data_IF_354792984071
#
_entry.id   IF_354792984071
#
_cell.length_a   1.000
_cell.length_b   1.000
_cell.length_c   1.000
_cell.angle_alpha   90.00
_cell.angle_beta   90.00
_cell.angle_gamma   90.00
#
_symmetry.space_group_name_H-M   'P 1'
#
loop_
_entity.id
_entity.type
_entity.pdbx_description
1 polymer ?
#
# COMPACT_ATOMS: atom_id res chain seq x y z
N UNK A 1 -1.29 -18.07 -8.20
CA UNK A 1 -2.00 -16.89 -8.94
C UNK A 1 -2.73 -16.45 -7.38
N UNK A 2 -3.73 -16.69 -6.57
CA UNK A 2 -4.51 -16.38 -5.71
C UNK A 2 -3.54 -15.31 -5.00
N UNK A 3 -2.28 -15.73 -4.38
CA UNK A 3 -1.60 -14.83 -3.48
C UNK A 3 -1.59 -13.32 -4.57
N UNK A 4 -0.67 -13.40 -5.36
CA UNK A 4 -0.26 -12.13 -6.29
C UNK A 4 -1.60 -11.36 -6.34
N UNK A 5 -2.96 -11.82 -7.25
CA UNK A 5 -4.14 -11.18 -7.35
C UNK A 5 -4.70 -10.65 -5.69
N UNK A 6 -3.86 -11.34 -4.33
CA UNK A 6 -4.75 -10.70 -3.39
C UNK A 6 -3.63 -9.50 -2.84
N UNK A 7 -2.09 -9.57 -3.20
CA UNK A 7 -1.32 -8.26 -2.95
C UNK A 7 -1.88 -7.02 -4.08
N UNK A 8 -2.47 -7.72 -4.84
CA UNK A 8 -2.46 -6.23 -6.13
C UNK A 8 -4.17 -5.59 -5.35
N UNK A 9 -4.80 -6.91 -5.06
CA UNK A 9 -6.49 -5.78 -5.00
C UNK A 9 -6.34 -5.47 -3.76
N UNK A 10 -5.53 -5.50 -2.49
CA UNK A 10 -5.49 -5.48 -0.82
C UNK A 10 -4.69 -3.86 -1.20
N UNK A 11 -3.30 -3.54 -2.07
CA UNK A 11 -2.93 -2.55 -2.24
C UNK A 11 -4.41 -1.39 -3.04
N UNK A 12 -4.65 -1.94 -4.00
CA UNK A 12 -5.54 -1.22 -4.55
C UNK A 12 -7.01 -0.50 -3.59
N UNK A 13 -7.49 -1.32 -2.89
CA UNK A 13 -8.17 -1.17 -1.63
C UNK A 13 -7.51 -0.11 -0.92
N UNK A 14 -6.51 -0.37 -0.41
CA UNK A 14 -6.18 0.88 0.54
C UNK A 14 -5.89 2.23 0.07
N UNK A 15 -5.27 2.49 -1.15
CA UNK A 15 -5.69 3.61 -1.60
C UNK A 15 -6.54 3.96 -2.24
N UNK A 16 -7.82 3.02 -2.57
CA UNK A 16 -9.42 3.99 -2.74
C UNK A 16 -9.96 4.15 -1.34
N UNK A 17 -9.31 3.57 -0.33
CA UNK A 17 -10.01 3.94 1.43
C UNK A 17 -9.54 4.93 1.72
N UNK A 18 -8.03 5.00 1.54
CA UNK A 18 -6.94 6.08 1.78
C UNK A 18 -7.52 7.85 1.20
N UNK A 19 -7.48 7.38 -0.40
CA UNK A 19 -7.28 8.49 -1.14
C UNK A 19 -8.83 8.55 -2.10
N UNK A 20 -9.83 7.93 -1.42
CA UNK A 20 -10.68 7.76 -2.87
C UNK A 20 -10.69 7.12 -4.28
N UNK A 21 -11.65 6.56 -5.05
CA UNK A 21 -11.55 5.88 -6.08
C UNK A 21 -10.85 6.68 -7.14
N UNK A 22 -11.24 8.03 -6.87
CA UNK A 22 -10.83 8.71 -8.10
C UNK A 22 -8.93 8.94 -8.12
N UNK A 23 -8.56 9.90 -6.57
CA UNK A 23 -7.01 9.76 -6.12
C UNK A 23 -5.64 8.43 -5.71
N UNK A 24 -6.79 7.78 -5.45
CA UNK A 24 -5.95 6.69 -5.27
C UNK A 24 -5.12 5.95 -5.89
N UNK A 25 -5.89 5.41 -7.30
CA UNK A 25 -4.65 5.15 -8.18
C UNK A 25 -3.59 6.39 -8.88
N UNK A 26 -4.18 7.38 -8.58
CA UNK A 26 -2.99 8.50 -8.96
C UNK A 26 -1.90 8.32 -8.03
N UNK A 27 -2.15 8.91 -6.29
CA UNK A 27 -1.08 8.54 -5.91
C UNK A 27 -0.79 7.20 -5.28
N UNK A 28 -1.10 5.77 -5.73
CA UNK A 28 -0.45 4.86 -5.57
C UNK A 28 0.63 4.58 -6.92
N UNK A 29 0.27 5.21 -7.92
CA UNK A 29 0.90 5.30 -9.32
C UNK A 29 2.04 6.50 -9.22
N UNK A 30 1.82 7.18 -8.89
CA UNK A 30 2.87 8.50 -8.90
C UNK A 30 4.42 8.46 -8.82
N UNK A 31 5.00 8.89 -10.13
CA UNK A 31 6.37 8.83 -10.32
C UNK A 31 6.97 10.27 -10.10
N UNK A 32 8.09 10.01 -8.77
CA UNK A 32 8.58 11.07 -8.18
C UNK A 32 9.44 11.83 -9.42
N UNK A 33 9.51 13.29 -9.76
CA UNK A 33 11.03 13.68 -10.86
C UNK A 33 11.83 13.36 -10.45
N UNK A 34 12.87 12.77 -11.36
CA UNK A 34 14.21 12.60 -11.76
C UNK A 34 14.99 13.37 -10.94
N UNK A 35 16.03 12.69 -9.54
CA UNK A 35 16.43 13.58 -9.00
C UNK A 35 16.12 13.37 -7.77
N UNK A 36 14.92 13.04 -7.11
CA UNK A 36 14.43 13.24 -5.82
C UNK A 36 14.24 11.43 -5.66
N UNK A 37 14.47 11.64 -4.11
CA UNK A 37 14.55 10.03 -3.64
C UNK A 37 13.40 9.34 -3.45
N UNK A 38 12.72 8.13 -3.85
CA UNK A 38 11.59 7.30 -3.46
C UNK A 38 10.46 7.84 -2.31
N UNK A 39 11.21 8.13 -1.40
CA UNK A 39 10.42 8.74 0.00
C UNK A 39 11.49 9.56 1.01
N UNK A 40 10.88 10.59 1.17
CA UNK A 40 11.25 11.90 2.13
C UNK A 40 11.48 11.15 3.45
N UNK A 41 10.72 10.39 4.18
CA UNK A 41 10.63 9.65 5.15
C UNK A 41 11.34 7.84 5.03
N UNK A 42 12.59 7.72 5.64
CA UNK A 42 12.80 6.16 4.95
C UNK A 42 12.03 4.91 6.57
N UNK A 43 11.77 5.88 7.56
CA UNK A 43 11.40 5.40 8.97
C UNK A 43 10.17 5.17 8.32
N UNK A 44 9.16 6.14 7.98
CA UNK A 44 7.59 6.40 7.51
C UNK A 44 7.46 4.68 6.52
N UNK A 45 8.12 4.92 5.76
CA UNK A 45 8.52 3.87 4.66
C UNK A 45 8.54 2.22 5.07
N UNK A 46 9.39 1.96 6.33
CA UNK A 46 9.71 0.58 7.05
C UNK A 46 7.93 0.21 7.54
N UNK A 47 7.83 1.44 7.99
CA UNK A 47 6.35 1.18 9.31
C UNK A 47 5.11 0.79 8.24
N UNK A 48 5.14 1.73 7.03
CA UNK A 48 4.11 1.08 5.78
C UNK A 48 4.12 -0.02 5.57
N UNK A 49 5.13 -0.52 5.34
CA UNK A 49 5.81 -2.05 4.86
C UNK A 49 5.67 -2.86 6.00
N UNK A 50 6.03 -2.49 7.10
CA UNK A 50 5.67 -3.82 8.28
C UNK A 50 4.10 -3.46 8.57
N UNK A 51 2.99 -2.45 8.76
CA UNK A 51 2.19 -2.45 9.09
C UNK A 51 1.05 -3.38 7.54
N UNK A 52 1.35 -3.05 6.46
CA UNK A 52 0.90 -3.85 5.81
C UNK A 52 0.87 -5.35 5.62
N UNK A 53 2.50 -5.80 6.03
CA UNK A 53 2.62 -7.08 6.69
C UNK A 53 2.05 -7.57 7.47
N UNK A 54 1.79 -7.11 8.56
CA UNK A 54 1.21 -7.40 10.00
C UNK A 54 -0.33 -7.68 9.50
N UNK A 55 -1.23 -6.55 8.85
CA UNK A 55 -2.49 -6.84 8.68
C UNK A 55 -3.16 -8.23 7.62
N UNK A 56 -2.16 -8.14 6.23
CA UNK A 56 -2.20 -8.53 5.14
C UNK A 56 -1.45 -9.59 5.02
N UNK A 57 -0.66 -10.11 5.69
CA UNK A 57 0.42 -11.10 5.66
C UNK A 57 1.14 -10.78 4.70
N UNK A 58 2.48 -11.12 4.49
CA UNK A 58 3.85 -10.69 3.42
C UNK A 58 3.86 -10.76 2.16
N UNK A 59 4.72 -9.61 1.88
CA UNK A 59 4.49 -9.10 0.34
C UNK A 59 5.85 -9.91 -0.09
N UNK A 60 6.21 -10.70 0.58
CA UNK A 60 7.00 -11.74 -0.29
C UNK A 60 7.88 -10.87 -1.92
N UNK A 61 8.41 -11.68 -2.84
CA UNK A 61 9.29 -11.13 -3.95
C UNK A 61 8.22 -10.31 -4.83
N UNK A 62 6.66 -10.93 -4.69
CA UNK A 62 6.17 -10.66 -5.82
C UNK A 62 5.41 -8.76 -5.11
N UNK A 63 5.42 -8.52 -3.99
CA UNK A 63 5.03 -7.75 -3.03
C UNK A 63 6.09 -6.77 -3.39
N UNK A 64 6.94 -6.73 -3.60
CA UNK A 64 8.01 -5.40 -3.67
C UNK A 64 7.94 -4.55 -5.16
N UNK A 65 6.73 -4.97 -6.14
CA UNK A 65 6.05 -4.16 -7.03
C UNK A 65 5.54 -2.87 -6.05
N UNK A 66 4.86 -3.00 -5.49
CA UNK A 66 3.98 -1.79 -4.60
C UNK A 66 4.60 -1.45 -3.26
N UNK A 67 6.46 -1.06 -3.41
CA UNK A 67 7.35 -0.30 -2.84
C UNK A 67 7.08 1.12 -2.97
N UNK A 68 6.75 1.45 -4.28
CA UNK A 68 6.52 2.51 -4.56
C UNK A 68 5.11 3.42 -4.11
N UNK A 69 4.39 2.22 -4.18
CA UNK A 69 3.28 3.07 -3.55
C UNK A 69 3.17 3.01 -2.13
N UNK A 70 3.76 1.91 -1.51
CA UNK A 70 3.86 2.34 0.05
C UNK A 70 4.85 3.50 0.22
N UNK A 71 5.83 3.67 -0.57
CA UNK A 71 6.42 5.47 -0.54
C UNK A 71 5.27 6.86 -0.64
N UNK A 72 4.66 5.97 -1.60
CA UNK A 72 3.81 6.90 -1.98
C UNK A 72 2.72 7.91 -0.97
N UNK A 73 2.47 6.70 -0.39
CA UNK A 73 1.48 6.84 0.61
C UNK A 73 2.45 7.55 2.06
N UNK A 74 3.49 7.49 2.60
CA UNK A 74 4.18 8.07 2.95
C UNK A 74 4.36 9.59 2.89
N UNK A 75 5.20 9.63 1.56
CA UNK A 75 5.28 10.75 1.31
C UNK A 75 3.87 11.34 1.22
N UNK A 76 2.42 11.20 0.74
CA UNK A 76 1.02 11.71 1.02
C UNK A 76 1.03 12.34 2.69
N UNK A 77 1.53 11.69 3.55
CA UNK A 77 1.85 12.30 5.43
C UNK A 77 0.86 11.29 6.08
N UNK A 78 0.33 10.14 5.63
CA UNK A 78 -0.32 9.29 6.08
C UNK A 78 0.54 8.36 7.05
N UNK A 79 0.20 8.42 8.25
CA UNK A 79 0.56 7.82 9.89
C UNK A 79 0.41 6.51 9.45
N UNK A 80 0.76 5.84 10.49
CA UNK A 80 0.97 3.83 10.79
C UNK A 80 -0.43 4.14 10.98
N UNK A 81 -1.28 4.85 11.95
CA UNK A 81 -2.60 4.40 12.75
C UNK A 81 -3.39 4.44 11.36
N UNK A 82 -3.55 5.24 10.76
CA UNK A 82 -4.55 5.25 9.66
C UNK A 82 -4.23 3.95 7.87
N UNK A 83 -3.26 3.42 8.32
CA UNK A 83 -2.52 2.58 7.29
C UNK A 83 -3.11 1.29 7.86
N UNK A 84 -2.70 1.16 9.25
CA UNK A 84 -3.40 -0.38 10.07
C UNK A 84 -5.07 -0.40 10.10
N UNK A 85 -5.36 0.77 10.08
CA UNK A 85 -7.13 0.38 9.95
C UNK A 85 -7.51 0.72 8.31
N UNK A 86 -6.75 1.15 7.54
CA UNK A 86 -7.35 0.80 6.14
C UNK A 86 -7.04 -0.52 6.02
N UNK A 87 -6.09 -0.89 6.31
CA UNK A 87 -5.12 -2.04 5.49
C UNK A 87 -5.75 -3.56 6.14
N UNK A 88 -6.11 -3.56 7.67
CA UNK A 88 -7.24 -4.39 8.19
C UNK A 88 -8.34 -4.54 7.65
N UNK A 89 -9.15 -3.69 7.24
CA UNK A 89 -10.13 -3.53 6.06
C UNK A 89 -10.10 -4.30 4.89
N UNK A 90 -8.88 -3.40 3.88
CA UNK A 90 -8.85 -3.48 2.72
C UNK A 90 -8.56 -5.41 2.54
N UNK A 91 -7.56 -5.89 3.82
CA UNK A 91 -7.28 -7.24 3.30
C UNK A 91 -8.36 -8.19 3.86
N UNK A 92 -8.99 -7.85 4.82
CA UNK A 92 -9.93 -8.88 5.26
C UNK A 92 -11.18 -9.13 3.52
N UNK A 93 -11.51 -7.87 3.26
CA UNK A 93 -11.82 -7.63 1.76
C UNK A 93 -11.92 -8.51 0.79
N UNK A 94 -10.24 -7.91 0.48
CA UNK A 94 -9.64 -8.76 -0.55
C UNK A 94 -9.00 -10.37 -0.27
N UNK A 95 -9.44 -10.72 0.57
CA UNK A 95 -9.24 -12.71 1.43
C UNK A 95 -10.42 -12.90 0.98
N UNK A 96 -11.61 -12.31 0.99
CA UNK A 96 -13.18 -12.70 0.82
C UNK A 96 -12.78 -12.75 -0.77
N UNK A 97 -12.29 -12.27 -1.50
CA UNK A 97 -12.85 -12.35 -2.97
C UNK A 97 -11.59 -12.82 -3.86
N UNK A 98 -11.17 -14.06 -3.25
CA UNK A 98 -10.31 -14.97 -3.93
C UNK A 98 -10.74 -16.63 -3.14
N UNK A 99 -12.05 -16.67 -3.17
CA UNK A 99 -12.75 -17.40 -2.85
C UNK A 99 -14.31 -17.37 -3.20
#
# INVERSE_FOLDING_TARGET
>A
MARRSQVDSSMELIGGLLFGSEDGPKVLNAVRPAGQPLADDWDCLKSMVRTYEEQCGPLAQYGMKHMRSLANICNAGIREEAMAKVASQACAIAHSLVH
#
